data_IF_380202706216
#
_entry.id   IF_380202706216
#
_cell.length_a   1.000
_cell.length_b   1.000
_cell.length_c   1.000
_cell.angle_alpha   90.00
_cell.angle_beta   90.00
_cell.angle_gamma   90.00
#
_symmetry.space_group_name_H-M   'P 1'
#
loop_
_entity.id
_entity.type
_entity.pdbx_description
1 polymer ?
#
# COMPACT_ATOMS: atom_id res chain seq x y z
N UNK A 1 -22.21 14.99 16.62
CA UNK A 1 -21.29 14.22 16.51
C UNK A 1 -20.48 13.49 15.97
N UNK A 2 -19.63 14.08 15.58
CA UNK A 2 -18.34 13.67 14.63
C UNK A 2 -17.97 12.25 15.68
N UNK A 3 -16.94 11.36 14.90
CA UNK A 3 -16.17 10.77 15.02
C UNK A 3 -15.46 10.91 16.18
N UNK A 4 -15.01 12.39 16.01
CA UNK A 4 -14.35 12.52 17.33
C UNK A 4 -14.98 13.08 19.08
N UNK A 5 -16.49 13.10 18.35
CA UNK A 5 -17.40 13.46 19.49
C UNK A 5 -18.47 12.05 19.76
N UNK A 6 -17.98 10.97 19.44
CA UNK A 6 -18.52 9.76 19.67
C UNK A 6 -17.70 9.34 21.06
N UNK A 7 -17.81 9.96 22.04
CA UNK A 7 -17.71 9.71 23.19
C UNK A 7 -18.24 8.12 23.95
N UNK A 8 -18.51 7.28 23.76
CA UNK A 8 -17.59 5.76 23.70
C UNK A 8 -16.01 6.21 24.26
N UNK A 9 -15.43 6.51 25.38
CA UNK A 9 -14.52 6.63 26.09
C UNK A 9 -13.81 5.33 25.00
N UNK A 10 -13.13 6.04 24.14
CA UNK A 10 -12.06 4.70 23.23
C UNK A 10 -11.43 3.83 24.47
N UNK A 11 -11.82 2.55 24.94
CA UNK A 11 -11.47 1.76 26.05
C UNK A 11 -9.24 2.32 25.39
N UNK A 12 -8.70 2.48 26.07
CA UNK A 12 -7.41 2.69 25.56
C UNK A 12 -6.57 2.44 24.44
N UNK A 13 -6.81 1.18 24.12
CA UNK A 13 -6.76 -0.21 23.04
C UNK A 13 -6.88 0.50 21.47
N UNK A 14 -7.91 1.40 21.71
CA UNK A 14 -8.70 1.92 20.47
C UNK A 14 -8.27 3.31 19.87
N UNK A 15 -7.58 3.73 20.92
CA UNK A 15 -6.40 5.87 20.66
C UNK A 15 -5.25 4.74 19.82
N UNK A 16 -5.43 5.27 18.65
CA UNK A 16 -4.05 4.99 17.98
C UNK A 16 -2.75 5.81 18.65
N UNK A 17 -1.57 5.24 18.51
CA UNK A 17 -0.38 5.77 19.09
C UNK A 17 0.82 5.82 18.29
N UNK A 18 1.47 5.99 18.30
CA UNK A 18 2.93 6.43 17.50
C UNK A 18 3.40 4.49 17.03
N UNK A 19 3.78 3.94 17.91
CA UNK A 19 3.82 2.40 17.71
C UNK A 19 3.15 1.63 16.58
N UNK A 20 1.92 2.09 16.52
CA UNK A 20 1.19 1.42 15.36
C UNK A 20 1.82 1.81 13.87
N UNK A 21 2.13 2.98 13.79
CA UNK A 21 3.13 3.35 12.37
C UNK A 21 2.06 3.77 11.12
N UNK A 22 1.10 4.22 12.09
CA UNK A 22 0.07 5.08 11.12
C UNK A 22 0.70 6.06 10.23
N UNK A 23 0.64 6.29 9.16
CA UNK A 23 1.39 7.42 8.43
C UNK A 23 0.46 8.34 7.23
N UNK A 24 0.41 9.17 7.11
CA UNK A 24 -0.55 10.07 5.47
C UNK A 24 0.39 11.09 4.99
N UNK A 25 -0.20 11.13 3.65
CA UNK A 25 0.43 11.50 2.73
C UNK A 25 -0.09 13.23 3.11
N UNK A 26 0.62 14.49 3.06
CA UNK A 26 0.60 15.37 2.96
C UNK A 26 -0.74 15.79 1.64
N UNK A 27 -0.51 15.17 0.75
CA UNK A 27 -1.65 15.24 -0.69
C UNK A 27 -2.57 14.38 -0.01
N UNK A 28 -3.04 13.97 0.80
CA UNK A 28 -4.38 12.77 1.33
C UNK A 28 -4.98 14.13 1.84
N UNK A 29 -4.84 14.39 3.40
CA UNK A 29 -5.27 15.45 4.42
C UNK A 29 -5.60 17.41 3.51
N UNK A 30 -4.43 17.21 2.53
CA UNK A 30 -3.89 18.21 1.84
C UNK A 30 -5.16 18.63 0.64
N UNK A 31 -5.21 17.39 0.15
CA UNK A 31 -6.42 17.66 -1.13
C UNK A 31 -7.26 18.33 -0.89
N UNK A 32 -7.63 19.65 -1.79
CA UNK A 32 -8.56 20.58 -1.67
C UNK A 32 -9.73 20.33 -2.47
N UNK A 33 -10.33 18.92 -2.79
CA UNK A 33 -11.06 18.91 -3.57
C UNK A 33 -11.46 19.13 -4.97
N UNK A 34 -10.78 19.47 -5.25
CA UNK A 34 -10.54 19.60 -7.45
C UNK A 34 -10.21 18.08 -7.72
N UNK A 35 -11.43 17.49 -8.66
CA UNK A 35 -11.97 16.66 -9.38
C UNK A 35 -12.13 16.98 -10.72
N UNK A 36 -12.31 15.57 -11.62
CA UNK A 36 -12.44 15.87 -13.03
C UNK A 36 -13.43 16.89 -13.23
N UNK A 37 -14.84 16.98 -12.84
CA UNK A 37 -15.79 17.75 -13.18
C UNK A 37 -15.68 19.43 -11.79
N UNK A 38 -14.91 19.39 -11.26
CA UNK A 38 -15.19 20.07 -10.33
C UNK A 38 -13.98 21.21 -9.90
N UNK A 39 -13.93 22.71 -9.55
CA UNK A 39 -13.29 23.13 -8.80
C UNK A 39 -13.09 22.70 -6.90
N UNK A 40 -12.48 22.94 -6.63
CA UNK A 40 -11.55 23.37 -5.30
C UNK A 40 -12.67 23.44 -4.61
N UNK A 41 -12.95 22.42 -2.99
CA UNK A 41 -14.13 22.66 -2.06
C UNK A 41 -13.55 23.87 -0.97
N UNK A 42 -11.88 23.12 -0.87
CA UNK A 42 -11.37 23.45 0.41
C UNK A 42 -10.08 24.50 0.05
N UNK A 43 -9.87 24.89 0.56
CA UNK A 43 -8.32 25.81 0.73
C UNK A 43 -7.11 24.85 0.55
N UNK A 44 -5.97 24.90 0.00
CA UNK A 44 -4.85 24.40 0.86
C UNK A 44 -4.68 24.41 2.22
N UNK A 45 -3.59 23.36 2.56
CA UNK A 45 -3.58 23.18 3.79
C UNK A 45 -2.04 23.79 4.05
N UNK A 46 -1.70 24.21 5.03
CA UNK A 46 -0.31 24.25 6.00
C UNK A 46 0.54 23.47 6.15
N UNK A 47 1.74 22.81 5.85
CA UNK A 47 2.29 21.81 6.11
C UNK A 47 2.60 22.03 7.75
N UNK A 48 2.40 23.22 8.50
CA UNK A 48 2.73 22.94 9.59
C UNK A 48 1.41 22.46 10.61
N UNK A 49 0.56 23.10 10.29
CA UNK A 49 -0.38 22.60 10.36
C UNK A 49 -0.89 20.85 9.85
N UNK A 50 -0.69 20.75 9.02
CA UNK A 50 -0.65 19.16 8.76
C UNK A 50 0.00 18.37 9.90
N UNK A 51 1.31 18.37 9.95
CA UNK A 51 2.23 17.94 10.88
C UNK A 51 1.81 18.04 12.77
N UNK A 52 1.29 19.14 12.73
CA UNK A 52 0.95 19.19 14.32
C UNK A 52 -0.66 18.30 14.93
N UNK A 53 -1.60 18.69 13.39
CA UNK A 53 -2.90 17.88 13.81
C UNK A 53 -2.79 16.71 13.70
N UNK A 54 -1.77 15.63 12.91
CA UNK A 54 -1.48 14.70 12.90
C UNK A 54 -1.01 14.16 13.89
N UNK A 55 0.07 14.99 14.69
CA UNK A 55 0.46 14.45 15.58
C UNK A 55 -0.47 14.25 16.61
N UNK A 56 -1.16 15.44 16.75
CA UNK A 56 -2.49 15.04 17.65
C UNK A 56 -3.43 14.02 17.55
N UNK A 57 -3.85 13.76 16.35
CA UNK A 57 -4.50 12.11 16.59
C UNK A 57 -3.73 11.24 16.62
N UNK A 58 -2.60 11.11 17.08
CA UNK A 58 -1.32 9.95 17.05
C UNK A 58 -1.11 8.96 15.87
N UNK A 59 -0.92 9.82 14.82
CA UNK A 59 -0.09 9.71 13.66
C UNK A 59 1.65 9.50 14.21
N UNK A 60 2.32 8.77 13.58
CA UNK A 60 3.39 8.14 13.51
C UNK A 60 4.22 9.69 12.12
N UNK A 61 3.80 9.53 10.93
CA UNK A 61 4.49 10.00 10.23
C UNK A 61 3.80 10.61 9.16
N UNK A 62 4.48 11.27 8.60
CA UNK A 62 4.13 12.58 6.87
C UNK A 62 4.84 11.51 6.05
N UNK A 63 4.54 11.80 5.34
CA UNK A 63 4.87 11.17 3.74
C UNK A 63 4.48 12.58 2.77
N UNK A 64 5.42 12.93 1.56
CA UNK A 64 4.81 13.96 0.75
C UNK A 64 5.77 13.64 -1.06
N UNK A 65 5.00 14.04 -1.54
CA UNK A 65 5.99 14.15 -3.02
C UNK A 65 6.39 15.31 -2.76
N UNK A 66 7.22 16.17 -3.15
CA UNK A 66 8.09 17.27 -3.59
C UNK A 66 7.39 18.12 -3.81
N UNK A 67 6.20 18.26 -4.72
CA UNK A 67 5.70 18.86 -5.22
C UNK A 67 4.20 19.96 -4.40
N UNK A 68 4.13 18.96 -3.13
CA UNK A 68 3.17 19.04 -2.25
C UNK A 68 3.79 20.10 -1.45
N UNK A 69 5.02 19.83 -1.08
CA UNK A 69 5.74 20.89 0.19
C UNK A 69 6.37 21.90 -0.65
N UNK A 70 6.74 22.14 -1.92
CA UNK A 70 7.20 23.45 -1.96
C UNK A 70 6.33 23.38 -3.76
N UNK A 71 5.96 24.51 -4.34
CA UNK A 71 5.51 24.52 -5.79
C UNK A 71 6.70 24.31 -6.76
N UNK A 72 6.40 23.58 -7.93
CA UNK A 72 7.15 23.41 -8.58
C UNK A 72 7.83 24.52 -9.23
N UNK A 73 8.86 24.67 -9.77
CA UNK A 73 9.42 25.97 -10.34
C UNK A 73 9.82 27.22 -8.71
N UNK A 74 9.88 26.86 -7.75
CA UNK A 74 10.30 27.52 -6.25
C UNK A 74 12.16 27.68 -6.81
N UNK A 75 12.39 28.96 -6.15
CA UNK A 75 13.97 28.98 -6.02
C UNK A 75 13.98 28.23 -4.58
N UNK A 76 15.66 27.90 -4.91
CA UNK A 76 16.01 27.65 -4.17
C UNK A 76 16.04 27.93 -1.97
N UNK A 77 15.90 29.31 -2.09
CA UNK A 77 15.51 30.06 -0.95
C UNK A 77 14.27 29.59 -0.51
N UNK A 78 13.13 30.10 -1.33
CA UNK A 78 11.84 29.11 -0.92
C UNK A 78 11.59 27.90 -0.97
N UNK A 79 12.42 26.83 -1.14
CA UNK A 79 12.59 25.43 -0.86
C UNK A 79 12.83 25.19 0.67
N UNK A 80 13.88 25.95 0.28
CA UNK A 80 14.68 25.82 1.57
C UNK A 80 13.96 26.00 2.57
N UNK A 81 13.46 27.16 2.46
CA UNK A 81 11.94 27.74 3.77
C UNK A 81 11.47 26.92 4.04
N UNK A 82 10.93 26.09 3.08
CA UNK A 82 9.67 25.13 3.09
C UNK A 82 10.05 23.79 4.10
N UNK A 83 11.39 23.36 3.76
CA UNK A 83 11.86 22.27 4.28
C UNK A 83 12.14 22.79 5.47
N UNK A 84 12.67 24.04 6.21
CA UNK A 84 13.26 24.23 7.20
C UNK A 84 11.76 24.09 8.05
N UNK A 85 10.82 24.90 7.73
CA UNK A 85 9.37 24.75 8.13
C UNK A 85 8.90 23.21 8.73
N UNK A 86 9.07 22.69 7.66
CA UNK A 86 8.47 21.16 7.47
C UNK A 86 9.45 20.47 9.40
N UNK A 87 11.00 20.56 9.29
CA UNK A 87 11.58 20.23 9.74
C UNK A 87 11.39 20.49 11.61
N UNK A 88 11.18 22.15 11.58
CA UNK A 88 10.79 22.44 12.41
C UNK A 88 9.91 21.83 13.15
N UNK A 89 8.08 21.41 12.53
CA UNK A 89 7.05 21.03 12.67
C UNK A 89 7.53 19.70 13.32
N UNK A 90 8.34 18.80 12.56
CA UNK A 90 8.60 17.38 12.95
C UNK A 90 9.04 17.30 14.16
N UNK A 91 10.52 18.40 14.74
CA UNK A 91 11.28 18.32 15.87
C UNK A 91 10.73 18.81 16.99
N UNK A 92 9.48 19.85 17.06
CA UNK A 92 8.22 19.93 17.70
C UNK A 92 7.27 19.00 18.31
N UNK A 93 6.93 17.93 17.30
CA UNK A 93 5.91 16.84 17.53
C UNK A 93 6.60 15.14 17.43
N UNK A 94 7.87 15.49 16.92
CA UNK A 94 8.38 14.27 17.35
C UNK A 94 7.67 13.30 15.65
N UNK A 95 6.70 13.48 15.13
CA UNK A 95 6.74 13.15 13.71
C UNK A 95 7.84 12.55 13.08
N UNK A 96 8.11 11.80 12.39
CA UNK A 96 9.12 11.24 11.25
C UNK A 96 8.42 11.41 9.94
N UNK A 97 9.28 11.23 9.30
CA UNK A 97 9.18 11.08 7.58
C UNK A 97 9.64 9.54 7.02
N UNK A 98 8.51 8.55 6.68
CA UNK A 98 9.10 7.22 6.77
C UNK A 98 9.30 7.02 4.94
N UNK A 99 8.70 7.85 4.12
CA UNK A 99 8.48 7.56 3.32
C UNK A 99 8.37 8.92 2.64
N UNK A 100 9.50 9.29 1.56
CA UNK A 100 9.34 10.24 0.40
C UNK A 100 9.09 9.59 -0.69
N UNK A 101 8.39 10.29 -1.95
CA UNK A 101 8.21 10.18 -3.61
C UNK A 101 8.08 11.15 -4.38
N UNK A 102 8.13 11.04 -5.49
CA UNK A 102 8.00 12.68 -6.50
C UNK A 102 7.01 12.46 -7.44
N UNK A 103 6.29 13.84 -7.43
CA UNK A 103 5.52 14.13 -8.52
C UNK A 103 5.91 14.11 -9.59
N UNK A 104 5.58 13.16 -10.92
CA UNK A 104 5.89 12.91 -12.22
C UNK A 104 4.90 12.72 -13.15
N UNK A 105 3.84 13.36 -12.48
CA UNK A 105 2.09 13.42 -13.20
C UNK A 105 1.62 14.78 -13.11
N UNK A 106 1.65 15.51 -12.41
CA UNK A 106 0.88 16.92 -12.82
C UNK A 106 1.13 17.70 -13.58
N UNK A 107 2.59 18.01 -13.79
CA UNK A 107 2.99 18.99 -14.90
C UNK A 107 2.83 18.45 -16.19
N UNK A 108 2.37 19.21 -17.04
CA UNK A 108 2.42 19.09 -18.28
C UNK A 108 3.41 18.35 -19.16
N UNK A 109 4.93 18.46 -18.62
CA UNK A 109 6.13 18.09 -19.34
C UNK A 109 5.56 16.03 -19.02
N UNK A 110 4.93 15.62 -18.45
CA UNK A 110 4.75 14.75 -17.68
C UNK A 110 3.67 13.89 -18.87
N UNK A 111 2.81 14.28 -19.66
CA UNK A 111 1.73 13.81 -20.52
C UNK A 111 1.74 12.66 -20.84
N UNK A 112 3.01 12.16 -21.13
CA UNK A 112 3.23 11.17 -21.68
C UNK A 112 4.25 10.26 -20.58
N UNK A 113 4.42 10.51 -19.69
CA UNK A 113 4.98 10.21 -18.43
C UNK A 113 6.71 10.59 -18.11
N UNK A 114 7.27 9.91 -17.06
CA UNK A 114 8.69 10.96 -16.42
C UNK A 114 9.84 9.93 -17.57
N UNK A 115 9.48 8.40 -16.63
CA UNK A 115 10.59 7.50 -17.32
C UNK A 115 10.75 7.09 -18.37
N UNK A 116 9.09 6.75 -18.72
CA UNK A 116 8.64 6.26 -20.10
C UNK A 116 8.31 6.90 -21.18
N UNK A 117 8.81 8.63 -21.08
CA UNK A 117 8.01 9.64 -22.05
C UNK A 117 8.74 9.05 -23.76
N UNK A 118 7.87 9.16 -24.41
CA UNK A 118 8.67 8.73 -26.24
C UNK A 118 10.06 10.18 -26.21
N UNK A 119 9.61 10.94 -25.58
CA UNK A 119 10.53 12.24 -25.37
C UNK A 119 11.61 11.97 -24.61
N UNK A 120 13.03 11.62 -25.14
CA UNK A 120 14.23 11.70 -24.35
C UNK A 120 14.34 12.82 -23.28
N UNK A 121 13.99 14.17 -23.85
CA UNK A 121 14.54 15.12 -22.96
C UNK A 121 13.68 14.94 -21.27
N UNK A 122 12.50 14.89 -21.81
CA UNK A 122 11.56 14.79 -20.57
C UNK A 122 12.07 13.55 -19.46
N UNK A 123 12.41 12.49 -20.11
CA UNK A 123 13.11 11.21 -19.10
C UNK A 123 14.13 11.81 -18.60
N UNK A 124 15.02 12.36 -18.72
CA UNK A 124 16.35 12.70 -18.14
C UNK A 124 16.07 14.01 -17.51
N UNK A 125 14.58 15.21 -17.56
CA UNK A 125 14.33 15.84 -16.22
C UNK A 125 13.95 14.78 -15.48
N UNK A 126 12.96 13.89 -15.56
CA UNK A 126 12.25 13.00 -14.52
C UNK A 126 13.27 12.52 -13.22
N UNK A 127 14.59 12.21 -14.34
CA UNK A 127 15.44 11.31 -13.45
C UNK A 127 16.10 12.09 -12.72
N UNK A 128 16.28 13.24 -13.15
CA UNK A 128 17.20 14.90 -12.27
C UNK A 128 16.20 14.90 -11.01
N UNK A 129 14.60 15.55 -11.33
CA UNK A 129 13.77 15.66 -10.64
C UNK A 129 13.60 14.32 -9.27
N UNK A 130 13.94 13.22 -9.88
CA UNK A 130 14.01 12.24 -8.67
C UNK A 130 15.23 12.44 -7.54
N UNK A 131 16.57 12.08 -8.46
CA UNK A 131 17.69 12.43 -7.55
C UNK A 131 17.56 13.52 -6.72
N UNK A 132 17.28 14.70 -7.16
CA UNK A 132 16.89 15.81 -6.52
C UNK A 132 16.31 15.46 -5.12
N UNK A 133 15.11 14.91 -5.14
CA UNK A 133 14.37 14.64 -4.23
C UNK A 133 14.57 13.23 -3.16
N UNK A 134 15.20 12.60 -4.15
CA UNK A 134 16.10 11.62 -2.95
C UNK A 134 17.30 12.04 -1.79
N UNK A 135 17.83 13.32 -2.31
CA UNK A 135 18.98 13.99 -1.38
C UNK A 135 17.85 14.48 -0.42
N UNK A 136 16.68 14.92 -0.40
CA UNK A 136 16.11 15.80 0.46
C UNK A 136 15.22 14.28 1.11
N UNK A 137 14.66 13.38 0.78
CA UNK A 137 14.58 11.89 1.23
C UNK A 137 15.47 11.52 2.35
N UNK A 138 16.62 11.32 2.19
CA UNK A 138 17.54 11.42 2.98
C UNK A 138 18.19 12.08 3.83
N UNK A 139 18.06 13.39 3.70
CA UNK A 139 17.79 15.01 5.01
C UNK A 139 17.04 14.39 5.88
N UNK A 140 16.06 14.14 5.19
CA UNK A 140 14.81 13.61 6.41
C UNK A 140 14.81 12.18 7.08
N UNK A 141 15.32 11.74 6.67
CA UNK A 141 16.06 10.29 7.27
C UNK A 141 14.77 9.15 6.54
N UNK A 142 13.80 9.47 5.69
CA UNK A 142 13.26 8.15 5.15
C UNK A 142 13.96 7.23 4.66
N UNK A 143 13.31 5.83 4.86
CA UNK A 143 13.83 4.28 4.60
C UNK A 143 13.25 4.54 3.40
N UNK A 144 12.30 4.22 2.95
CA UNK A 144 12.00 4.25 1.57
C UNK A 144 11.11 5.51 0.83
N UNK A 145 11.90 4.58 -0.82
CA UNK A 145 10.96 5.72 -1.67
C UNK A 145 10.20 5.18 -2.80
N UNK A 146 8.41 5.71 -2.61
CA UNK A 146 7.92 5.47 -3.67
C UNK A 146 7.95 5.67 -4.90
N UNK A 147 7.75 4.88 -5.71
CA UNK A 147 7.97 5.18 -7.53
C UNK A 147 6.21 4.98 -7.82
N UNK A 148 5.41 5.94 -7.86
CA UNK A 148 4.38 5.71 -8.89
C UNK A 148 4.32 6.29 -9.77
N UNK A 149 4.15 5.16 -11.23
CA UNK A 149 4.43 5.46 -12.64
C UNK A 149 2.79 6.43 -13.29
N UNK A 150 2.22 6.84 -12.44
CA UNK A 150 0.75 7.18 -12.68
C UNK A 150 0.92 7.88 -14.05
N UNK A 151 1.69 7.76 -14.93
CA UNK A 151 1.85 8.59 -16.39
C UNK A 151 2.58 7.48 -17.45
N UNK A 152 3.26 6.57 -16.57
CA UNK A 152 3.80 5.40 -17.29
C UNK A 152 2.55 4.83 -18.22
N UNK A 153 2.48 4.88 -19.60
CA UNK A 153 1.27 4.40 -20.09
C UNK A 153 0.96 4.43 -21.63
N UNK A 154 -0.22 4.63 -21.96
CA UNK A 154 -0.59 4.84 -23.33
C UNK A 154 -2.29 4.72 -23.21
N UNK A 155 -3.03 5.33 -24.12
CA UNK A 155 -4.62 5.08 -24.34
C UNK A 155 -4.49 4.49 -25.72
N UNK A 156 -3.52 4.05 -26.83
CA UNK A 156 -3.84 3.79 -27.78
C UNK A 156 -2.26 2.62 -27.67
N UNK A 157 -2.63 1.50 -28.08
CA UNK A 157 -1.55 0.66 -28.27
C UNK A 157 -0.34 1.01 -28.96
N UNK A 158 -0.04 1.07 -30.17
CA UNK A 158 0.10 1.87 -31.19
C UNK A 158 1.24 3.12 -30.61
N UNK A 159 1.08 3.71 -29.66
CA UNK A 159 1.49 5.16 -29.17
C UNK A 159 2.86 4.73 -28.14
N UNK A 160 2.98 3.54 -27.67
CA UNK A 160 3.93 3.14 -26.68
C UNK A 160 4.31 1.59 -27.56
N UNK A 161 6.27 1.46 -27.41
CA UNK A 161 6.61 0.25 -27.45
C UNK A 161 6.79 0.14 -26.08
N UNK A 162 5.52 -0.92 -25.84
CA UNK A 162 6.04 -1.33 -24.66
C UNK A 162 7.66 -2.14 -23.95
N UNK A 163 8.06 -2.88 -25.33
CA UNK A 163 9.27 -3.67 -24.90
C UNK A 163 10.68 -2.18 -24.59
N UNK A 164 10.63 -1.37 -25.38
CA UNK A 164 11.45 0.11 -25.15
C UNK A 164 11.16 0.55 -23.69
N UNK A 165 9.83 0.63 -23.51
CA UNK A 165 9.37 1.46 -22.38
C UNK A 165 9.73 0.60 -20.69
N UNK A 166 9.70 -0.66 -20.57
CA UNK A 166 10.34 -1.51 -19.83
C UNK A 166 12.09 -1.47 -19.68
N UNK A 167 12.77 -1.28 -20.76
CA UNK A 167 13.71 -1.43 -20.72
C UNK A 167 14.12 0.39 -20.21
N UNK A 168 13.73 1.13 -20.77
CA UNK A 168 14.03 2.67 -19.98
C UNK A 168 13.49 2.58 -18.39
N UNK A 169 12.82 1.97 -18.17
CA UNK A 169 12.22 1.98 -17.06
C UNK A 169 13.08 1.14 -15.80
N UNK A 170 13.69 0.04 -16.47
CA UNK A 170 15.21 -0.70 -15.77
C UNK A 170 16.06 0.35 -15.48
N UNK A 171 16.72 1.29 -17.07
CA UNK A 171 17.72 1.74 -16.86
C UNK A 171 17.87 2.91 -15.90
N UNK A 172 16.34 3.54 -15.60
CA UNK A 172 15.72 4.47 -14.70
C UNK A 172 16.03 4.14 -13.13
N UNK A 173 15.69 3.17 -13.27
CA UNK A 173 15.77 2.26 -11.29
C UNK A 173 17.38 1.58 -11.19
N UNK A 174 18.09 1.06 -11.90
CA UNK A 174 19.12 1.05 -12.38
C UNK A 174 20.14 1.82 -11.48
N UNK A 175 19.85 3.20 -12.52
CA UNK A 175 20.63 4.48 -11.90
C UNK A 175 20.26 5.02 -10.38
N UNK A 176 19.27 4.88 -10.21
CA UNK A 176 18.73 5.54 -9.15
C UNK A 176 19.24 4.68 -7.59
N UNK A 177 19.07 3.21 -8.19
CA UNK A 177 19.92 2.18 -7.02
C UNK A 177 21.23 2.24 -7.09
N UNK A 178 22.08 2.59 -8.48
CA UNK A 178 22.85 2.98 -7.88
C UNK A 178 23.75 4.25 -7.59
N UNK A 179 22.85 5.20 -7.57
CA UNK A 179 23.09 6.62 -6.74
C UNK A 179 23.20 5.81 -5.50
N UNK A 180 21.69 5.87 -5.04
CA UNK A 180 21.44 5.40 -3.32
C UNK A 180 22.55 4.68 -2.86
N UNK A 181 23.17 3.08 -3.46
CA UNK A 181 24.21 2.64 -3.07
C UNK A 181 25.34 3.48 -3.11
N UNK A 182 25.92 4.84 -4.09
CA UNK A 182 26.97 5.33 -4.05
C UNK A 182 26.86 6.45 -2.37
N UNK A 183 25.79 6.79 -2.23
CA UNK A 183 25.30 7.76 -1.15
C UNK A 183 26.00 6.97 0.14
N UNK A 184 25.35 5.68 -0.18
CA UNK A 184 25.60 4.88 1.29
C UNK A 184 24.07 4.87 2.41
N UNK A 185 22.90 5.54 2.00
CA UNK A 185 22.08 6.10 2.58
C UNK A 185 21.42 4.43 3.50
N UNK A 186 21.42 3.49 2.54
CA UNK A 186 20.39 2.24 2.93
C UNK A 186 18.65 2.53 2.35
N UNK A 187 18.30 3.46 1.72
CA UNK A 187 17.37 3.98 1.36
C UNK A 187 16.71 2.70 0.45
N UNK A 188 15.38 2.04 0.16
CA UNK A 188 14.94 1.28 -0.19
C UNK A 188 13.83 1.63 -1.35
N UNK A 189 13.42 1.25 -2.84
CA UNK A 189 12.58 1.57 -3.55
C UNK A 189 11.07 0.70 -3.82
N UNK A 190 10.09 1.29 -3.80
CA UNK A 190 9.10 0.76 -3.88
C UNK A 190 8.27 1.21 -4.66
N UNK A 191 7.59 0.39 -5.50
CA UNK A 191 6.85 0.50 -7.33
C UNK A 191 5.82 0.54 -6.17
N UNK A 192 4.58 1.60 -6.70
CA UNK A 192 3.55 1.25 -6.87
C UNK A 192 2.72 1.41 -8.40
N UNK A 193 2.28 -0.20 -7.78
CA UNK A 193 1.09 -0.45 -9.31
C UNK A 193 0.10 -0.32 -9.06
N UNK A 194 -0.62 0.50 -10.65
CA UNK A 194 -2.24 1.20 -10.89
C UNK A 194 -2.43 0.18 -11.94
N UNK A 195 -3.85 -0.36 -12.47
CA UNK A 195 -4.03 -0.79 -13.75
C UNK A 195 -4.45 0.82 -14.51
N UNK A 196 -4.95 1.68 -14.08
CA UNK A 196 -5.18 2.79 -15.22
C UNK A 196 -5.46 4.20 -14.33
N UNK A 197 -5.95 4.87 -14.98
CA UNK A 197 -5.83 6.39 -14.25
C UNK A 197 -4.75 7.13 -13.81
N UNK A 198 -4.53 7.94 -14.37
CA UNK A 198 -4.92 8.85 -15.10
C UNK A 198 -4.57 8.27 -16.75
N UNK A 199 -3.48 7.12 -17.29
CA UNK A 199 -4.16 6.87 -18.52
C UNK A 199 -4.85 5.67 -18.71
N UNK A 200 -4.87 5.42 -19.99
CA UNK A 200 -5.98 4.39 -20.02
C UNK A 200 -5.44 3.07 -19.69
N UNK A 201 -4.24 2.43 -19.81
CA UNK A 201 -4.02 1.44 -19.27
C UNK A 201 -1.89 2.12 -19.35
N UNK A 202 -1.86 1.82 -17.56
CA UNK A 202 -0.53 2.31 -17.25
C UNK A 202 0.10 1.06 -16.98
N UNK A 203 1.70 1.15 -17.54
CA UNK A 203 2.78 -0.07 -17.18
C UNK A 203 3.00 -0.80 -15.78
N UNK A 204 3.04 -1.62 -15.75
CA UNK A 204 3.13 -2.72 -14.02
C UNK A 204 1.81 -2.58 -13.56
N UNK A 205 0.39 -2.79 -14.18
CA UNK A 205 -0.85 -2.40 -14.11
C UNK A 205 -1.36 -3.24 -12.55
N UNK A 206 -0.40 -4.51 -11.95
CA UNK A 206 -0.75 -5.11 -10.89
C UNK A 206 0.42 -5.40 -10.34
N UNK A 207 0.22 -6.11 -8.59
CA UNK A 207 1.14 -6.12 -7.95
C UNK A 207 1.90 -7.04 -8.47
N UNK A 208 1.77 -8.42 -9.02
CA UNK A 208 2.15 -9.47 -10.03
C UNK A 208 2.90 -8.78 -11.23
N UNK A 209 2.81 -7.92 -11.83
CA UNK A 209 3.41 -7.26 -12.94
C UNK A 209 4.70 -6.29 -12.26
N UNK A 210 4.34 -5.81 -11.29
CA UNK A 210 5.59 -4.83 -10.80
C UNK A 210 6.65 -6.06 -10.03
N UNK A 211 6.22 -7.28 -9.63
CA UNK A 211 7.25 -8.21 -8.84
C UNK A 211 7.76 -8.57 -9.72
N UNK A 212 7.22 -9.04 -11.18
CA UNK A 212 7.67 -9.36 -12.19
C UNK A 212 8.95 -8.92 -12.84
N UNK A 213 8.91 -7.25 -12.97
CA UNK A 213 9.64 -6.64 -13.44
C UNK A 213 10.69 -6.43 -12.58
N UNK A 214 10.42 -6.41 -11.19
CA UNK A 214 11.68 -5.93 -10.24
C UNK A 214 12.88 -6.84 -10.43
N UNK A 215 12.33 -8.34 -10.25
CA UNK A 215 13.35 -9.14 -10.66
C UNK A 215 13.97 -9.36 -11.88
N UNK A 216 13.95 -8.37 -12.87
CA UNK A 216 14.68 -7.70 -13.95
C UNK A 216 15.94 -6.67 -13.86
N UNK A 217 15.82 -6.11 -12.54
CA UNK A 217 16.65 -4.85 -12.29
C UNK A 217 18.27 -5.69 -12.17
N UNK A 218 18.88 -4.51 -12.18
CA UNK A 218 20.47 -4.93 -11.45
C UNK A 218 20.18 -4.94 -10.49
N UNK A 219 19.60 -4.40 -9.03
CA UNK A 219 19.47 -4.38 -7.54
C UNK A 219 18.55 -4.97 -7.59
N UNK A 220 17.63 -5.91 -7.77
CA UNK A 220 16.29 -6.49 -7.30
C UNK A 220 16.02 -6.10 -5.85
N UNK A 221 17.29 -6.56 -5.24
CA UNK A 221 17.18 -6.94 -3.19
C UNK A 221 16.28 -5.17 -2.96
N UNK A 222 16.80 -4.47 -3.30
CA UNK A 222 16.83 -2.71 -3.25
C UNK A 222 15.14 -2.18 -3.77
N UNK A 223 14.80 -3.20 -4.20
CA UNK A 223 13.23 -2.49 -4.77
C UNK A 223 12.54 -3.40 -4.81
N UNK A 224 11.38 -3.32 -3.86
CA UNK A 224 9.95 -4.18 -3.51
C UNK A 224 8.99 -3.43 -4.44
N UNK A 225 7.59 -3.34 -3.72
CA UNK A 225 6.33 -3.28 -4.33
C UNK A 225 5.50 -2.22 -2.64
N UNK A 226 4.85 -1.23 -3.30
CA UNK A 226 3.81 -0.10 -2.44
C UNK A 226 2.93 -0.52 -3.24
N UNK A 227 2.43 -1.71 -2.81
CA UNK A 227 0.57 -2.11 -3.56
C UNK A 227 -0.37 -1.25 -2.92
N UNK A 228 -1.56 -0.74 -3.00
CA UNK A 228 -2.51 0.56 -2.90
C UNK A 228 -3.80 -0.75 -2.65
N UNK A 229 -4.72 -0.69 -1.82
CA UNK A 229 -6.40 -1.21 -1.65
C UNK A 229 -6.97 -1.29 -3.13
N UNK A 230 -7.27 0.20 -3.16
CA UNK A 230 -8.12 0.72 -4.15
C UNK A 230 -7.38 0.51 -5.86
N UNK A 231 -6.05 0.25 -5.55
CA UNK A 231 -5.38 -0.34 -7.36
C UNK A 231 -5.92 -1.44 -7.62
N UNK A 232 -5.46 -2.75 -6.54
CA UNK A 232 -6.27 -4.00 -7.26
C UNK A 232 -7.52 -4.39 -7.41
N UNK A 233 -8.20 -3.87 -6.45
CA UNK A 233 -9.71 -3.60 -6.46
C UNK A 233 -10.39 -2.70 -7.63
N UNK A 234 -9.64 -1.80 -8.40
CA UNK A 234 -10.14 -1.67 -9.35
C UNK A 234 -9.88 -2.23 -10.79
N UNK A 235 -9.01 -3.76 -10.88
CA UNK A 235 -8.71 -4.42 -11.95
C UNK A 235 -9.99 -5.54 -11.07
N UNK A 236 -10.26 -5.54 -10.36
CA UNK A 236 -11.46 -6.59 -9.64
C UNK A 236 -11.07 -7.89 -9.26
N UNK A 237 -9.13 -7.85 -8.55
CA UNK A 237 -8.52 -8.73 -8.04
C UNK A 237 -8.90 -8.21 -6.31
N UNK A 238 -8.56 -9.84 -5.76
CA UNK A 238 -8.50 -9.71 -4.28
C UNK A 238 -6.69 -9.18 -3.62
N UNK A 239 -7.57 -7.76 -3.08
CA UNK A 239 -6.07 -7.22 -2.26
C UNK A 239 -5.31 -8.27 -1.64
N UNK A 240 -5.93 -8.43 -0.13
CA UNK A 240 -5.33 -9.59 0.59
C UNK A 240 -4.21 -10.70 0.00
N UNK A 241 -5.05 -11.34 -1.13
CA UNK A 241 -4.17 -12.49 -2.07
C UNK A 241 -2.94 -11.81 -2.56
N UNK A 242 -3.19 -10.42 -3.12
CA UNK A 242 -2.24 -10.15 -3.90
C UNK A 242 -0.64 -9.50 -2.74
N UNK A 243 -1.24 -9.15 -1.29
CA UNK A 243 -0.53 -8.88 -0.83
C UNK A 243 0.21 -10.08 -0.09
N UNK A 244 -0.47 -10.93 0.20
CA UNK A 244 -0.14 -12.58 0.61
C UNK A 244 1.46 -12.68 -0.57
N UNK A 245 0.94 -12.87 -1.94
CA UNK A 245 1.94 -12.93 -2.64
C UNK A 245 3.79 -11.94 -2.54
N UNK A 246 3.63 -10.84 -2.02
CA UNK A 246 4.10 -9.96 -2.24
C UNK A 246 5.22 -10.25 -0.49
N UNK A 247 4.79 -10.49 0.00
CA UNK A 247 4.93 -10.99 1.38
C UNK A 247 5.90 -12.55 1.20
N UNK A 248 4.89 -13.56 0.72
CA UNK A 248 5.95 -14.33 0.52
C UNK A 248 7.09 -14.03 -1.00
N UNK A 249 7.31 -13.49 -1.70
CA UNK A 249 8.31 -13.17 -2.38
C UNK A 249 9.42 -12.37 -1.80
N UNK A 250 8.90 -11.34 -0.42
CA UNK A 250 10.10 -10.42 0.81
C UNK A 250 10.18 -9.10 -0.10
N UNK A 251 8.96 -8.67 -0.59
CA UNK A 251 8.96 -7.72 -1.76
C UNK A 251 8.00 -6.46 -0.73
N UNK A 252 6.97 -6.95 -0.26
CA UNK A 252 6.33 -5.92 0.59
C UNK A 252 7.17 -5.14 1.32
N UNK A 253 7.50 -3.43 0.78
CA UNK A 253 8.49 -2.98 1.27
C UNK A 253 7.70 -1.23 1.70
N UNK A 254 6.51 -1.14 1.43
CA UNK A 254 5.45 -0.45 2.06
C UNK A 254 3.51 -0.68 1.55
N UNK A 255 3.02 -0.20 2.03
CA UNK A 255 1.47 -0.02 1.52
C UNK A 255 0.25 1.05 1.84
N UNK A 256 -0.05 1.15 1.01
CA UNK A 256 -1.59 2.17 0.71
C UNK A 256 -2.54 1.73 1.10
N UNK A 257 -3.52 1.95 2.54
CA UNK A 257 -4.49 1.98 2.62
C UNK A 257 -5.60 2.73 2.21
N UNK A 258 -6.52 2.19 1.57
CA UNK A 258 -8.10 2.94 1.56
C UNK A 258 -9.03 2.19 1.03
N UNK A 259 -9.86 2.58 0.85
CA UNK A 259 -11.55 2.01 0.15
C UNK A 259 -11.83 2.54 -1.40
N UNK A 260 -12.28 1.17 -2.05
CA UNK A 260 -12.80 1.26 -3.07
C UNK A 260 -13.80 0.54 -3.23
N UNK A 261 -14.94 0.51 -4.60
CA UNK A 261 -16.25 0.29 -4.53
C UNK A 261 -15.91 -0.78 -5.70
N UNK A 262 -15.30 -1.54 -5.73
CA UNK A 262 -14.88 -2.75 -7.21
C UNK A 262 -14.33 -1.60 -8.55
N UNK A 263 -14.53 -2.24 -9.74
CA UNK A 263 -14.16 -1.77 -10.96
C UNK A 263 -14.51 -0.04 -11.64
N UNK A 264 -14.09 1.20 -10.94
CA UNK A 264 -14.53 2.46 -11.71
C UNK A 264 -13.50 3.68 -11.18
N UNK A 265 -13.36 4.73 -11.36
CA UNK A 265 -12.42 5.42 -11.21
C UNK A 265 -11.79 5.66 -9.55
N UNK A 266 -10.96 5.89 -9.35
CA UNK A 266 -10.17 5.76 -8.05
C UNK A 266 -10.52 6.76 -7.35
N UNK A 267 -11.80 5.99 -6.21
CA UNK A 267 -12.26 6.56 -5.25
C UNK A 267 -11.36 7.40 -4.17
N UNK A 268 -10.30 6.83 -3.42
CA UNK A 268 -9.58 6.89 -2.68
C UNK A 268 -10.58 7.18 -0.78
N UNK A 269 -11.41 5.67 -0.80
CA UNK A 269 -12.13 6.23 0.54
C UNK A 269 -11.27 5.82 1.42
N UNK A 270 -11.72 6.46 2.84
CA UNK A 270 -11.03 5.92 4.16
C UNK A 270 -11.34 4.23 3.98
N UNK A 271 -9.64 3.69 4.43
CA UNK A 271 -9.67 2.40 4.86
C UNK A 271 -10.79 1.52 5.30
N UNK A 272 -11.46 0.31 4.77
CA UNK A 272 -12.73 -0.22 4.96
C UNK A 272 -14.07 0.30 5.00
N UNK A 273 -13.91 1.67 4.30
CA UNK A 273 -15.28 2.41 3.42
C UNK A 273 -15.56 1.56 2.11
N UNK A 274 -14.59 0.83 1.78
CA UNK A 274 -14.59 0.00 -0.01
C UNK A 274 -15.27 -1.44 0.91
N UNK A 275 -14.10 -2.31 0.00
CA UNK A 275 -14.58 -3.68 0.48
C UNK A 275 -14.37 -3.73 2.30
N UNK A 276 -15.00 -4.28 2.68
CA UNK A 276 -14.88 -4.39 4.51
C UNK A 276 -14.50 -5.45 4.49
N UNK A 277 -14.95 -6.73 3.79
CA UNK A 277 -14.48 -7.93 4.17
C UNK A 277 -12.86 -8.12 3.69
N UNK A 278 -12.80 -8.09 3.06
CA UNK A 278 -11.43 -7.78 2.25
C UNK A 278 -10.14 -6.89 3.17
N UNK A 279 -10.75 -5.94 3.56
CA UNK A 279 -10.34 -5.00 4.52
C UNK A 279 -9.77 -5.75 6.30
N UNK A 280 -10.92 -6.70 6.23
CA UNK A 280 -10.50 -7.33 7.70
C UNK A 280 -9.34 -8.53 7.49
N UNK A 281 -9.65 -9.33 6.06
CA UNK A 281 -9.32 -10.13 5.58
C UNK A 281 -7.36 -9.83 5.63
N UNK A 282 -7.50 -8.69 5.01
CA UNK A 282 -5.79 -7.90 5.35
C UNK A 282 -5.32 -7.46 6.33
N UNK A 283 -6.15 -6.85 7.69
CA UNK A 283 -5.05 -6.81 8.63
C UNK A 283 -5.01 -8.47 9.60
N UNK A 284 -6.32 -8.87 9.60
CA UNK A 284 -5.51 -10.56 9.69
C UNK A 284 -4.32 -10.97 9.76
N UNK A 285 -3.86 -10.80 7.89
CA UNK A 285 -3.07 -11.14 7.17
C UNK A 285 -1.97 -10.11 8.26
N UNK A 286 -1.94 -9.07 7.90
CA UNK A 286 -0.82 -7.82 8.27
C UNK A 286 0.19 -8.08 9.98
N UNK A 287 -1.21 -8.46 10.51
CA UNK A 287 -0.69 -8.62 12.17
C UNK A 287 -0.77 -10.34 12.96
N UNK A 288 -1.53 -11.15 12.03
CA UNK A 288 -0.93 -12.60 12.49
C UNK A 288 -0.86 -13.80 11.11
N UNK A 289 -0.48 -13.34 10.20
CA UNK A 289 -0.05 -14.01 9.18
C UNK A 289 1.62 -14.48 9.17
N UNK A 290 2.19 -14.03 10.58
CA UNK A 290 3.63 -14.23 10.41
C UNK A 290 3.94 -15.72 10.49
N UNK A 291 5.22 -16.19 10.32
CA UNK A 291 4.91 -18.06 10.46
C UNK A 291 4.53 -18.46 11.92
N UNK A 292 4.78 -17.30 13.02
CA UNK A 292 4.61 -17.68 14.30
C UNK A 292 3.50 -17.19 15.05
N UNK A 293 2.77 -16.57 13.52
CA UNK A 293 1.17 -16.18 14.03
C UNK A 293 1.33 -14.42 15.14
N UNK A 294 2.64 -14.16 14.68
CA UNK A 294 2.63 -12.96 15.41
C UNK A 294 2.93 -11.76 13.44
N UNK A 295 2.70 -10.37 13.16
CA UNK A 295 2.67 -9.54 12.27
C UNK A 295 3.60 -10.28 11.21
N UNK A 296 2.95 -10.45 10.00
CA UNK A 296 3.50 -10.43 8.92
C UNK A 296 4.24 -9.27 8.14
N UNK A 297 3.72 -8.09 8.53
CA UNK A 297 4.48 -6.88 7.98
C UNK A 297 4.72 -5.77 9.13
N UNK A 298 5.86 -5.11 9.11
CA UNK A 298 6.08 -4.31 10.60
C UNK A 298 6.31 -2.32 10.16
N UNK A 299 6.26 -2.42 8.59
CA UNK A 299 6.14 -1.21 7.92
C UNK A 299 5.09 -0.23 8.22
N UNK A 300 5.62 0.90 7.87
CA UNK A 300 4.17 1.98 8.05
C UNK A 300 2.65 1.15 7.55
N UNK A 301 1.76 1.91 8.60
CA UNK A 301 0.25 1.98 7.73
C UNK A 301 -0.11 3.34 6.97
N UNK A 302 0.64 3.39 5.87
CA UNK A 302 0.11 4.66 5.27
C UNK A 302 -1.14 4.64 4.56
N UNK A 303 -2.00 5.14 4.84
CA UNK A 303 -2.98 5.72 4.36
C UNK A 303 -3.14 6.61 3.63
N UNK A 304 -3.42 6.18 1.82
CA UNK A 304 -3.21 7.56 1.00
C UNK A 304 -4.69 7.72 0.36
N UNK A 305 -5.70 8.24 0.63
CA UNK A 305 -6.61 8.67 0.71
C UNK A 305 -7.34 10.05 0.75
N UNK A 306 -8.14 10.39 0.02
CA UNK A 306 -8.89 11.51 0.05
C UNK A 306 -10.20 11.81 0.94
N UNK A 307 -10.35 12.84 1.71
CA UNK A 307 -11.36 13.65 2.36
C UNK A 307 -12.77 13.86 1.13
N UNK A 308 -13.80 12.87 1.68
CA UNK A 308 -14.68 13.33 0.37
C UNK A 308 -15.06 14.63 -0.05
N UNK A 309 -15.29 15.00 -0.94
CA UNK A 309 -15.06 16.19 -1.59
C UNK A 309 -16.33 17.05 -0.90
N UNK A 310 -17.30 16.77 -0.07
CA UNK A 310 -18.51 17.29 0.61
C UNK A 310 -18.07 17.47 1.77
N UNK A 311 -16.74 17.59 2.10
CA UNK A 311 -16.33 17.96 3.37
C UNK A 311 -16.11 19.33 3.79
N UNK A 312 -16.02 19.89 4.68
CA UNK A 312 -14.83 20.91 5.29
C UNK A 312 -13.75 20.62 5.87
N UNK A 313 -13.01 21.48 6.76
CA UNK A 313 -11.44 21.09 7.22
C UNK A 313 -12.11 20.19 8.63
N UNK A 314 -13.13 20.18 8.98
CA UNK A 314 -13.54 19.61 10.51
C UNK A 314 -13.88 17.68 9.93
N UNK A 315 -14.39 17.76 8.43
CA UNK A 315 -14.81 16.88 8.09
C UNK A 315 -12.95 16.04 7.58
N UNK A 316 -12.50 16.85 7.18
CA UNK A 316 -10.63 16.10 6.90
C UNK A 316 -10.24 15.48 8.10
N UNK A 317 -9.96 16.13 8.85
CA UNK A 317 -9.65 15.64 10.37
C UNK A 317 -10.83 14.31 10.96
N UNK A 318 -11.86 14.30 10.63
CA UNK A 318 -12.77 13.52 11.04
C UNK A 318 -12.06 11.58 10.18
N UNK A 319 -11.97 12.34 8.85
CA UNK A 319 -11.73 10.90 8.07
C UNK A 319 -9.70 10.27 8.45
N UNK A 320 -9.35 11.49 8.93
CA UNK A 320 -7.77 11.28 8.95
C UNK A 320 -8.29 10.35 10.24
N UNK A 321 -8.97 10.52 11.51
CA UNK A 321 -9.07 9.91 12.55
C UNK A 321 -9.96 8.29 12.29
N UNK A 322 -10.69 8.40 11.09
CA UNK A 322 -11.61 7.16 11.09
C UNK A 322 -10.33 6.18 10.29
N UNK A 323 -9.64 6.59 9.58
CA UNK A 323 -8.22 5.64 9.12
C UNK A 323 -7.82 4.60 10.21
N UNK A 324 -7.30 5.60 10.89
CA UNK A 324 -6.67 4.77 11.56
C UNK A 324 -7.60 3.77 13.14
N UNK A 325 -9.05 4.68 13.57
CA UNK A 325 -10.26 3.87 13.93
C UNK A 325 -10.69 2.42 13.04
N UNK A 326 -10.88 2.60 11.94
CA UNK A 326 -10.56 1.58 11.04
C UNK A 326 -9.76 0.08 11.31
N UNK A 327 -8.57 1.16 11.09
CA UNK A 327 -7.73 -0.32 11.48
C UNK A 327 -7.73 -1.01 13.13
N UNK A 328 -7.23 -0.13 14.10
CA UNK A 328 -7.51 -0.60 15.31
C UNK A 328 -8.77 -1.48 15.40
N UNK A 329 -10.22 -1.28 15.06
CA UNK A 329 -11.57 -2.02 15.06
C UNK A 329 -11.03 -3.32 14.47
N UNK A 330 -10.63 -3.35 13.10
CA UNK A 330 -10.58 -4.57 12.25
C UNK A 330 -9.32 -5.63 13.22
N UNK A 331 -8.02 -4.64 13.64
CA UNK A 331 -7.16 -4.92 14.37
C UNK A 331 -7.40 -6.48 15.36
N UNK A 332 -8.32 -5.38 16.49
CA UNK A 332 -9.08 -6.15 17.57
C UNK A 332 -10.09 -7.30 17.03
N UNK A 333 -10.75 -6.73 15.83
CA UNK A 333 -11.73 -8.35 15.69
C UNK A 333 -10.91 -9.46 15.41
N UNK A 334 -9.53 -9.34 14.22
CA UNK A 334 -9.13 -10.59 13.62
C UNK A 334 -8.19 -11.00 15.10
N UNK A 335 -7.59 -10.43 16.21
CA UNK A 335 -7.25 -11.21 17.28
C UNK A 335 -8.14 -11.80 17.92
N UNK A 336 -9.71 -11.17 17.94
CA UNK A 336 -11.00 -12.11 18.99
C UNK A 336 -11.13 -13.38 17.80
N UNK A 337 -10.88 -12.98 16.33
CA UNK A 337 -10.78 -14.30 15.49
C UNK A 337 -10.29 -15.42 15.52
N UNK A 338 -9.07 -14.88 15.78
CA UNK A 338 -7.90 -16.19 15.83
C UNK A 338 -8.10 -16.56 17.31
N UNK A 339 -7.80 -15.81 18.45
CA UNK A 339 -8.09 -16.54 19.46
C UNK A 339 -10.10 -17.45 20.21
N UNK A 340 -10.47 -17.64 19.11
CA UNK A 340 -11.77 -18.29 19.60
C UNK A 340 -11.47 -19.59 19.10
N UNK A 341 -12.05 -20.53 20.38
CA UNK A 341 -11.59 -22.04 20.02
C UNK A 341 -12.79 -22.38 18.68
N UNK A 342 -14.17 -21.97 18.94
CA UNK A 342 -14.71 -22.57 17.43
C UNK A 342 -14.01 -22.10 16.19
N UNK A 343 -13.73 -20.99 16.04
CA UNK A 343 -12.87 -20.69 14.48
C UNK A 343 -11.21 -21.61 14.54
N UNK A 344 -10.86 -21.85 15.79
CA UNK A 344 -9.24 -22.53 15.88
C UNK A 344 -9.76 -24.47 15.36
N UNK A 345 -10.89 -24.82 15.92
CA UNK A 345 -11.66 -26.18 15.30
C UNK A 345 -11.89 -25.86 13.90
N UNK A 346 -12.88 -24.59 13.51
CA UNK A 346 -13.33 -24.16 12.18
C UNK A 346 -12.45 -24.58 10.81
N UNK A 347 -10.83 -24.20 11.63
CA UNK A 347 -9.67 -24.17 10.89
C UNK A 347 -8.97 -25.51 10.50
N UNK A 348 -9.19 -26.04 12.13
CA UNK A 348 -8.57 -27.73 11.93
C UNK A 348 -9.44 -28.46 10.92
N UNK A 349 -10.73 -28.32 10.82
CA UNK A 349 -11.80 -29.19 10.35
C UNK A 349 -11.26 -28.89 8.88
N UNK A 350 -11.37 -27.70 8.20
CA UNK A 350 -11.08 -26.90 7.36
C UNK A 350 -9.48 -26.72 6.60
N UNK A 351 -8.39 -28.22 7.21
CA UNK A 351 -7.37 -28.40 7.01
C UNK A 351 -6.31 -26.88 6.42
N UNK A 352 -6.78 -25.85 6.95
CA UNK A 352 -6.23 -24.64 6.79
C UNK A 352 -4.64 -24.39 6.90
N UNK A 353 -3.94 -25.51 8.13
CA UNK A 353 -2.58 -25.61 8.58
C UNK A 353 -2.09 -26.84 8.05
N UNK A 354 -3.18 -27.71 7.42
CA UNK A 354 -2.11 -29.08 6.62
C UNK A 354 -1.67 -28.46 5.70
N UNK A 355 -2.01 -27.15 5.01
CA UNK A 355 -1.03 -26.81 3.47
C UNK A 355 -0.05 -25.97 4.28
N UNK A 356 0.83 -26.18 5.20
CA UNK A 356 1.83 -25.58 5.26
C UNK A 356 3.26 -26.67 5.38
N UNK A 357 2.51 -28.13 5.40
CA UNK A 357 3.08 -29.18 5.02
C UNK A 357 3.35 -29.62 3.91
N UNK A 358 4.57 -29.67 3.32
CA UNK A 358 5.28 -29.82 2.11
C UNK A 358 4.32 -31.26 1.60
N UNK A 359 4.36 -31.22 0.69
CA UNK A 359 3.56 -32.86 -0.59
C UNK A 359 4.19 -33.27 -0.10
N UNK A 360 5.83 -33.58 -1.00
CA UNK A 360 6.44 -34.53 -0.34
C UNK A 360 7.24 -34.71 0.78
N UNK A 361 7.24 -36.33 1.48
CA UNK A 361 7.80 -36.49 2.34
C UNK A 361 9.09 -35.90 2.26
N UNK A 362 9.95 -35.63 3.74
CA UNK A 362 11.48 -35.11 3.52
C UNK A 362 12.22 -36.53 2.63
N UNK A 363 12.75 -35.57 1.38
CA UNK A 363 13.87 -36.61 0.52
C UNK A 363 13.39 -37.67 -0.06
N UNK A 364 12.29 -37.76 -0.17
CA UNK A 364 11.29 -38.06 -1.18
C UNK A 364 11.33 -37.85 -2.59
N UNK A 365 11.63 -38.73 -3.48
CA UNK A 365 11.73 -38.69 -5.43
C UNK A 365 10.48 -38.47 -5.85
N UNK A 366 10.78 -37.71 -7.05
CA UNK A 366 9.69 -38.07 -7.73
C UNK A 366 8.90 -39.99 -8.69
N UNK A 367 10.63 -40.55 -8.10
CA UNK A 367 10.38 -41.76 -8.51
C UNK A 367 9.37 -42.64 -7.29
N UNK A 368 10.02 -41.79 -6.02
CA UNK A 368 9.55 -42.90 -4.66
C UNK A 368 7.82 -42.47 -4.63
N UNK A 369 7.21 -40.89 -5.15
CA UNK A 369 5.73 -40.70 -5.09
C UNK A 369 5.19 -41.32 -6.34
N UNK A 370 5.91 -42.29 -7.61
CA UNK A 370 5.55 -42.95 -8.67
C UNK A 370 5.35 -44.65 -8.22
N UNK A 371 6.13 -44.84 -7.07
CA UNK A 371 6.15 -45.94 -6.53
C UNK A 371 5.32 -45.83 -5.73
N UNK A 372 4.70 -45.08 -4.86
CA UNK A 372 3.50 -44.94 -3.54
C UNK A 372 2.23 -45.04 -4.42
N UNK A 373 1.66 -46.31 -4.17
CA UNK A 373 0.02 -46.58 -5.10
C UNK A 373 -0.57 -46.07 -4.52
N UNK A 374 -0.63 -45.49 -2.86
CA UNK A 374 -1.09 -44.77 -1.75
C UNK A 374 -1.76 -43.37 -2.22
N UNK A 375 -0.69 -42.99 -2.98
CA UNK A 375 -1.14 -41.38 -3.38
C UNK A 375 -1.77 -41.41 -4.98
N UNK A 376 -2.06 -42.61 -5.79
CA UNK A 376 -2.76 -42.70 -6.89
C UNK A 376 -3.28 -43.94 -7.25
N UNK A 377 -3.02 -45.29 -7.37
CA UNK A 377 -3.54 -46.10 -8.02
C UNK A 377 -4.73 -46.85 -6.83
N UNK A 378 -3.92 -46.62 -5.42
CA UNK A 378 -4.96 -47.31 -4.33
C UNK A 378 -5.72 -46.03 -3.58
N UNK A 379 -5.38 -44.74 -4.03
CA UNK A 379 -6.15 -43.58 -3.21
C UNK A 379 -7.86 -43.71 -4.19
N UNK A 380 -8.40 -43.96 -2.89
CA UNK A 380 -10.38 -43.81 -3.01
C UNK A 380 -10.77 -42.21 -3.08
N UNK A 381 -10.16 -41.77 -4.37
CA UNK A 381 -11.19 -40.37 -4.67
C UNK A 381 -12.33 -40.56 -4.69
N UNK A 382 -13.26 -42.10 -5.04
CA UNK A 382 -14.65 -41.66 -4.70
C UNK A 382 -15.13 -41.41 -3.78
N UNK A 383 -14.44 -41.93 -2.19
CA UNK A 383 -14.80 -41.54 -1.02
C UNK A 383 -14.97 -39.86 -0.45
N UNK A 384 -14.67 -38.71 -1.35
CA UNK A 384 -14.59 -37.26 -1.70
C UNK A 384 -16.42 -36.94 -1.89
N UNK A 385 -16.52 -37.50 -3.04
CA UNK A 385 -17.45 -37.56 -3.93
C UNK A 385 -19.40 -37.93 -2.83
N UNK A 386 -19.65 -36.39 -2.37
CA UNK A 386 -21.07 -36.17 -1.45
C UNK A 386 -20.51 -36.24 -0.22
N UNK A 387 -19.17 -36.22 0.30
CA UNK A 387 -18.43 -36.67 1.58
C UNK A 387 -17.31 -35.97 1.85
N UNK A 388 -16.63 -35.85 2.92
CA UNK A 388 -15.73 -34.85 3.05
C UNK A 388 -15.37 -33.11 2.98
N UNK A 389 -16.81 -32.76 3.20
CA UNK A 389 -16.90 -31.28 3.02
C UNK A 389 -15.54 -30.45 4.11
N UNK A 390 -15.67 -29.39 3.32
CA UNK A 390 -14.39 -28.62 4.37
C UNK A 390 -14.42 -27.62 4.79
N UNK A 391 -16.00 -27.31 5.29
CA UNK A 391 -16.38 -26.47 5.92
C UNK A 391 -16.18 -24.96 5.76
N UNK A 392 -15.60 -24.79 4.60
CA UNK A 392 -15.47 -23.28 4.51
C UNK A 392 -16.31 -22.06 4.74
N UNK A 393 -17.91 -22.62 4.43
CA UNK A 393 -18.40 -21.54 4.77
C UNK A 393 -19.07 -21.37 6.20
N UNK A 394 -18.89 -22.05 7.16
CA UNK A 394 -19.14 -21.75 8.20
C UNK A 394 -17.61 -20.87 8.71
N UNK A 395 -16.13 -21.76 8.22
CA UNK A 395 -15.26 -20.55 8.83
C UNK A 395 -15.71 -19.35 8.52
N UNK A 396 -15.97 -18.91 7.57
CA UNK A 396 -16.25 -17.33 6.83
C UNK A 396 -17.72 -16.91 7.58
N UNK A 397 -18.44 -17.60 7.94
CA UNK A 397 -19.86 -16.92 8.75
C UNK A 397 -18.78 -16.90 10.32
N UNK A 398 -18.36 -17.33 10.73
CA UNK A 398 -17.50 -17.50 12.04
C UNK A 398 -16.66 -15.69 12.14
N UNK A 399 -15.68 -15.69 10.67
CA UNK A 399 -15.06 -14.83 10.64
C UNK A 399 -15.94 -13.27 10.66
N UNK A 400 -17.11 -13.61 9.79
CA UNK A 400 -17.90 -12.56 9.51
C UNK A 400 -18.81 -12.13 10.82
N UNK A 401 -19.26 -13.17 11.27
CA UNK A 401 -19.82 -12.96 13.08
C UNK A 401 -18.85 -12.19 13.95
N UNK A 402 -17.20 -12.76 14.12
CA UNK A 402 -16.59 -11.41 14.69
C UNK A 402 -16.17 -10.07 14.16
N UNK A 403 -16.32 -9.94 12.71
CA UNK A 403 -16.00 -8.55 11.98
C UNK A 403 -17.46 -7.70 12.56
N UNK A 404 -18.51 -8.11 12.22
CA UNK A 404 -20.16 -7.82 12.93
C UNK A 404 -19.86 -7.35 14.24
N UNK A 405 -19.36 -7.97 14.80
CA UNK A 405 -19.08 -7.84 16.87
C UNK A 405 -20.70 -8.64 17.36
N UNK A 406 -20.70 -10.13 16.78
CA UNK A 406 -21.62 -10.65 16.91
C UNK A 406 -21.05 -12.20 18.54
N UNK A 407 -19.61 -11.92 18.14
CA UNK A 407 -19.09 -12.84 18.97
C UNK A 407 -17.89 -12.38 19.43
#
# INVERSE_FOLDING_TARGET
MTVLESGAAASGALAPTPSDKFSFGLWTIGWPASDPFGVATRPALDVVEAVERLAKLGAYGLTFHDDDLFPFGSSEAERRRMIDRLDSALSATGLVVPMVTTNLFTQPVFKDGGFTSNDRAVRRFALRKVLRNLDLAMELGAETFVLWGGREGSEYDSAKDVQAAFERYREALDLLCQYVTDQGSGLRFAIEPKPNEPRGDILLPTVGHALAFIETLAHPEMVGVNPETGHEQMAGLNFMHGISQALYSGKLFHIDLNGQRGIKFDQDLVFGHGDLANAFALVDLLEHGGPDGGPAYTGPRHFDYKPSRTEDSAGVWASAAANMRMYLLLRERAAAFRADPAVVEAMTQAKVADLRTPTLDPGETYADLLADRSAYEDFDADSYFGAKGFGFVALNQLALDHLMGAR
#
